data_IF_072907887765
#
_entry.id   IF_072907887765
#
_cell.length_a   1.000
_cell.length_b   1.000
_cell.length_c   1.000
_cell.angle_alpha   90.00
_cell.angle_beta   90.00
_cell.angle_gamma   90.00
#
_symmetry.space_group_name_H-M   'P 1'
#
loop_
_entity.id
_entity.type
_entity.pdbx_description
1 polymer ?
#
# COMPACT_ATOMS: atom_id res chain seq x y z
N UNK A 1 37.24 68.46 13.36
CA UNK A 1 35.39 68.16 13.73
C UNK A 1 35.30 66.99 12.30
N UNK A 2 35.68 65.97 12.72
CA UNK A 2 35.60 64.86 11.28
C UNK A 2 34.39 63.46 11.94
N UNK A 3 33.09 63.77 11.65
CA UNK A 3 32.20 62.73 11.80
C UNK A 3 32.87 61.52 10.95
N UNK A 4 32.63 60.36 11.29
CA UNK A 4 33.31 59.32 10.68
C UNK A 4 31.55 58.19 10.66
N UNK A 5 30.99 58.09 9.84
CA UNK A 5 29.67 57.45 9.40
C UNK A 5 30.04 55.64 9.26
N UNK A 6 29.75 55.27 10.36
CA UNK A 6 30.06 53.91 10.22
C UNK A 6 28.68 53.46 9.60
N UNK A 7 28.90 52.38 8.63
CA UNK A 7 27.50 51.82 7.11
C UNK A 7 27.57 50.65 7.95
N UNK A 8 26.50 49.77 8.84
CA UNK A 8 26.69 48.81 9.27
C UNK A 8 25.59 48.30 8.00
N UNK A 9 26.14 47.19 7.48
CA UNK A 9 25.92 46.32 6.57
C UNK A 9 25.58 44.75 7.33
N UNK A 10 23.65 44.99 6.87
CA UNK A 10 23.05 43.46 7.81
C UNK A 10 23.13 42.96 6.36
N UNK A 11 24.27 42.03 6.90
CA UNK A 11 24.01 40.61 5.37
C UNK A 11 22.43 39.40 6.31
N UNK A 12 21.84 39.96 5.07
CA UNK A 12 20.43 38.44 6.11
C UNK A 12 20.65 37.38 5.01
N UNK A 13 20.98 36.77 5.48
CA UNK A 13 21.63 35.24 4.89
C UNK A 13 20.45 34.35 4.85
N UNK A 14 19.72 34.15 4.03
CA UNK A 14 18.61 33.35 3.44
C UNK A 14 19.21 31.83 3.72
N UNK A 15 18.71 31.52 4.76
CA UNK A 15 18.79 29.95 4.73
C UNK A 15 17.70 29.33 3.47
N UNK A 16 18.23 28.53 2.68
CA UNK A 16 17.37 27.93 1.59
C UNK A 16 17.35 26.68 2.34
N UNK A 17 16.31 25.92 2.89
CA UNK A 17 15.98 24.88 3.03
C UNK A 17 15.59 24.13 2.10
N UNK A 18 16.73 23.49 1.15
CA UNK A 18 16.14 22.15 0.09
C UNK A 18 15.75 21.22 0.98
N UNK A 19 14.42 20.94 0.78
CA UNK A 19 13.62 19.74 1.41
C UNK A 19 13.67 18.86 0.19
N UNK A 20 14.65 18.25 0.23
CA UNK A 20 15.07 16.78 -0.66
C UNK A 20 14.11 15.63 -0.43
N UNK A 21 13.17 15.92 -1.73
CA UNK A 21 12.01 14.40 -1.64
C UNK A 21 12.87 13.30 -1.17
N UNK A 22 13.36 12.74 -0.27
CA UNK A 22 13.66 11.00 -0.13
C UNK A 22 12.52 10.21 -0.63
N UNK A 23 13.13 9.89 -1.44
CA UNK A 23 11.86 8.56 -1.99
C UNK A 23 11.83 7.94 -0.54
N UNK A 24 9.93 8.01 0.28
CA UNK A 24 9.59 7.33 1.03
C UNK A 24 10.11 5.44 1.30
N UNK A 25 10.85 4.96 1.96
CA UNK A 25 10.60 4.16 2.17
C UNK A 25 9.13 3.23 2.69
N UNK A 26 9.93 1.47 2.60
CA UNK A 26 8.61 1.25 2.72
C UNK A 26 8.31 0.84 4.00
N UNK A 27 7.25 1.04 4.99
CA UNK A 27 7.11 0.95 6.20
C UNK A 27 7.77 -0.24 6.41
N UNK A 28 8.77 -0.34 7.96
CA UNK A 28 9.25 -1.65 8.13
C UNK A 28 7.91 -2.70 9.09
N UNK A 29 8.67 -4.41 9.11
CA UNK A 29 7.84 -5.27 10.05
C UNK A 29 8.07 -4.71 11.34
N UNK A 30 6.98 -4.59 12.08
CA UNK A 30 6.46 -4.59 13.22
C UNK A 30 5.76 -2.97 13.71
N UNK A 31 6.02 -2.12 12.31
CA UNK A 31 5.70 -0.71 12.53
C UNK A 31 4.22 -0.48 12.18
N UNK A 32 3.52 0.56 13.12
CA UNK A 32 1.96 0.48 12.63
C UNK A 32 2.09 1.02 10.98
N UNK A 33 1.33 0.56 10.36
CA UNK A 33 1.11 0.53 8.83
C UNK A 33 0.60 2.07 8.34
N UNK A 34 0.85 2.52 7.78
CA UNK A 34 -0.05 3.84 6.95
C UNK A 34 -1.20 4.22 7.05
N UNK A 35 -2.04 4.76 7.78
CA UNK A 35 -3.39 4.87 7.93
C UNK A 35 -3.67 5.51 6.37
N UNK A 36 -5.23 4.59 5.95
CA UNK A 36 -5.55 5.20 4.15
C UNK A 36 -7.20 5.23 4.30
N UNK A 37 -7.70 6.41 3.68
CA UNK A 37 -8.84 6.46 3.18
C UNK A 37 -9.02 6.14 1.95
N UNK A 38 -9.58 5.54 1.22
CA UNK A 38 -9.98 5.19 -0.71
C UNK A 38 -11.03 4.56 -0.69
N UNK A 39 -11.20 4.88 -2.15
CA UNK A 39 -13.12 4.11 -2.10
C UNK A 39 -12.31 2.97 -3.29
N UNK A 40 -13.13 1.93 -3.11
CA UNK A 40 -12.97 0.60 -3.95
C UNK A 40 -13.84 0.95 -5.25
N UNK A 41 -14.14 0.14 -5.96
CA UNK A 41 -14.99 0.03 -7.21
C UNK A 41 -16.24 0.26 -7.40
N UNK A 42 -16.90 0.47 -6.67
CA UNK A 42 -18.21 0.53 -6.34
C UNK A 42 -18.62 1.54 -5.64
N UNK A 43 -17.34 2.89 -5.10
CA UNK A 43 -17.56 4.62 -5.00
C UNK A 43 -17.50 4.04 -3.14
N UNK A 44 -17.48 3.17 -2.55
CA UNK A 44 -17.14 2.66 -1.25
C UNK A 44 -16.26 3.30 -0.09
N UNK A 45 -16.36 3.93 0.36
CA UNK A 45 -14.56 4.26 1.36
C UNK A 45 -14.53 3.48 2.12
N UNK A 46 -13.59 3.23 2.54
CA UNK A 46 -12.91 1.98 3.43
C UNK A 46 -11.55 3.23 4.06
N UNK A 47 -11.36 2.81 5.11
CA UNK A 47 -10.04 3.11 6.01
C UNK A 47 -9.48 1.71 6.67
N UNK A 48 -8.00 1.87 6.58
CA UNK A 48 -7.38 0.72 7.22
C UNK A 48 -7.97 0.32 8.71
N UNK A 49 -8.32 1.56 9.74
CA UNK A 49 -9.35 1.60 10.78
C UNK A 49 -10.42 0.75 10.74
N UNK A 50 -11.01 0.28 9.65
CA UNK A 50 -11.91 -0.76 9.52
C UNK A 50 -11.60 -1.85 9.69
N UNK A 51 -10.51 -2.16 9.49
CA UNK A 51 -9.92 -3.62 9.61
C UNK A 51 -9.56 -3.85 10.55
N UNK A 52 -9.83 -3.47 11.94
CA UNK A 52 -9.40 -3.70 12.99
C UNK A 52 -9.99 -4.79 13.66
N UNK A 53 -9.01 -5.84 14.03
CA UNK A 53 -9.82 -7.08 14.63
C UNK A 53 -9.36 -7.81 13.43
N UNK A 54 -9.10 -8.02 12.54
CA UNK A 54 -8.74 -8.41 10.97
C UNK A 54 -7.40 -8.40 10.35
N UNK A 55 -7.07 -9.62 10.22
CA UNK A 55 -6.29 -9.38 9.14
C UNK A 55 -6.10 -9.30 7.77
N UNK A 56 -5.37 -8.18 7.03
CA UNK A 56 -5.17 -7.55 5.81
C UNK A 56 -3.99 -7.83 5.27
N UNK A 57 -4.13 -8.16 3.74
CA UNK A 57 -3.46 -8.51 2.42
C UNK A 57 -3.89 -7.22 1.86
N UNK A 58 -2.88 -6.23 1.71
CA UNK A 58 -2.49 -4.89 1.05
C UNK A 58 -1.68 -5.16 -0.18
N UNK A 59 -2.45 -5.66 -1.12
CA UNK A 59 -1.35 -5.83 -2.46
C UNK A 59 -1.73 -4.30 -3.59
N UNK A 60 -0.63 -4.16 -3.91
CA UNK A 60 -0.16 -3.04 -4.64
C UNK A 60 0.36 -3.65 -5.89
N UNK A 61 -0.57 -2.77 -6.92
CA UNK A 61 -0.36 -3.25 -8.37
C UNK A 61 -0.09 -2.20 -9.44
N UNK A 62 0.94 -1.84 -10.51
CA UNK A 62 0.73 -0.94 -11.74
C UNK A 62 -0.18 -0.53 -12.20
N UNK A 63 -1.32 -1.32 -12.68
CA UNK A 63 -2.25 -0.82 -13.18
C UNK A 63 -3.87 -2.15 -13.73
N UNK A 64 -4.77 -1.61 -14.03
CA UNK A 64 -5.80 -2.38 -14.12
C UNK A 64 -5.47 -3.08 -15.80
N UNK A 65 -6.46 -4.28 -15.80
CA UNK A 65 -6.23 -4.82 -17.36
C UNK A 65 -4.93 -4.91 -17.93
N UNK A 66 -3.83 -4.70 -16.82
CA UNK A 66 -2.47 -5.78 -17.80
C UNK A 66 -2.22 -7.02 -17.43
N UNK A 67 -1.59 -7.84 -18.10
CA UNK A 67 -1.50 -9.20 -18.53
C UNK A 67 -1.48 -9.90 -16.37
N UNK A 68 0.12 -9.26 -15.85
CA UNK A 68 0.51 -9.69 -14.90
C UNK A 68 -0.57 -9.23 -13.37
N UNK A 69 -1.53 -8.16 -13.71
CA UNK A 69 -2.07 -7.66 -12.72
C UNK A 69 -3.11 -8.43 -12.55
N UNK A 70 -3.86 -8.85 -13.61
CA UNK A 70 -5.16 -9.99 -14.12
C UNK A 70 -4.34 -10.99 -13.53
N UNK A 71 -3.54 -11.59 -13.69
CA UNK A 71 -2.98 -13.03 -13.03
C UNK A 71 -3.09 -13.09 -11.76
N UNK A 72 -2.51 -11.58 -10.90
CA UNK A 72 -2.46 -11.38 -9.75
C UNK A 72 -3.43 -11.43 -8.84
N UNK A 73 -4.45 -10.77 -9.68
CA UNK A 73 -5.85 -10.44 -9.40
C UNK A 73 -6.92 -12.01 -9.19
N UNK A 74 -6.80 -12.52 -10.19
CA UNK A 74 -7.50 -13.89 -10.51
C UNK A 74 -7.04 -14.46 -9.05
N UNK A 75 -5.69 -15.04 -9.36
CA UNK A 75 -5.06 -15.86 -8.10
C UNK A 75 -5.88 -15.54 -7.04
N UNK A 76 -5.76 -14.19 -6.08
CA UNK A 76 -6.52 -13.66 -5.35
C UNK A 76 -7.81 -14.46 -5.23
N UNK A 77 -8.47 -13.75 -6.14
CA UNK A 77 -9.70 -14.58 -6.10
C UNK A 77 -10.48 -16.00 -6.22
N UNK A 78 -9.15 -16.75 -6.53
CA UNK A 78 -9.32 -18.53 -6.26
C UNK A 78 -8.94 -18.50 -5.15
N UNK A 79 -8.41 -18.01 -4.10
CA UNK A 79 -8.08 -18.66 -3.34
C UNK A 79 -8.45 -17.74 -1.82
N UNK A 80 -9.83 -17.03 -2.27
CA UNK A 80 -10.59 -15.91 -1.62
C UNK A 80 -11.03 -16.69 -0.15
N UNK A 81 -11.41 -17.68 -0.50
CA UNK A 81 -11.83 -18.96 0.70
C UNK A 81 -10.87 -19.30 2.02
N UNK A 82 -9.78 -19.54 1.35
CA UNK A 82 -8.82 -19.81 2.23
C UNK A 82 -8.39 -18.46 2.72
N UNK A 83 -8.14 -16.91 2.43
CA UNK A 83 -8.26 -16.14 2.98
C UNK A 83 -9.25 -15.70 4.11
N UNK A 84 -10.51 -16.15 3.82
CA UNK A 84 -11.61 -15.77 4.73
C UNK A 84 -11.61 -16.91 5.62
N UNK A 85 -11.37 -17.88 5.42
CA UNK A 85 -11.03 -18.93 6.48
C UNK A 85 -10.06 -18.78 7.52
N UNK A 86 -8.65 -17.51 7.49
CA UNK A 86 -7.80 -17.01 8.35
C UNK A 86 -8.72 -15.69 9.20
N UNK A 87 -9.55 -15.02 8.52
CA UNK A 87 -9.97 -13.87 9.32
C UNK A 87 -9.38 -12.74 8.53
N UNK A 88 -9.16 -12.88 7.14
CA UNK A 88 -8.30 -11.85 6.57
C UNK A 88 -9.23 -11.25 5.36
N UNK A 89 -9.03 -10.04 5.49
CA UNK A 89 -9.27 -9.42 4.16
C UNK A 89 -8.30 -9.50 2.96
N UNK A 90 -8.92 -9.24 1.66
CA UNK A 90 -7.64 -9.20 0.83
C UNK A 90 -8.10 -7.18 0.04
N UNK A 91 -7.12 -6.25 0.04
CA UNK A 91 -7.67 -5.32 -0.80
C UNK A 91 -6.52 -5.12 -1.34
N UNK A 92 -6.92 -4.56 -2.97
CA UNK A 92 -5.71 -4.06 -3.61
C UNK A 92 -5.60 -2.77 -4.06
N UNK A 93 -4.51 -2.29 -4.12
CA UNK A 93 -4.70 -0.49 -4.30
C UNK A 93 -3.17 -0.57 -5.83
N UNK A 94 -4.35 0.62 -6.52
CA UNK A 94 -3.31 0.86 -7.69
C UNK A 94 -3.59 2.30 -7.98
N UNK A 95 -3.41 2.95 -8.60
CA UNK A 95 -3.09 4.87 -9.07
C UNK A 95 -4.47 4.23 -9.98
N UNK A 96 -4.93 3.97 -10.54
CA UNK A 96 -6.07 3.93 -11.57
C UNK A 96 -6.95 4.77 -10.45
N UNK A 97 -8.33 4.85 -11.09
CA UNK A 97 -9.63 5.30 -10.54
C UNK A 97 -10.82 4.72 -10.33
N UNK A 98 -11.82 5.10 -9.90
CA UNK A 98 -12.89 4.13 -9.48
C UNK A 98 -13.59 3.66 -10.39
N UNK A 99 -13.54 4.31 -12.20
CA UNK A 99 -14.46 3.64 -13.12
C UNK A 99 -13.57 2.85 -13.41
N UNK A 100 -12.30 3.10 -13.67
CA UNK A 100 -11.37 1.90 -14.29
C UNK A 100 -11.27 0.53 -13.22
N UNK A 101 -10.94 0.99 -11.89
CA UNK A 101 -11.30 -0.69 -11.00
C UNK A 101 -12.98 -1.19 -11.36
N UNK A 102 -13.78 -0.19 -11.61
CA UNK A 102 -15.11 -0.95 -11.85
C UNK A 102 -15.19 -1.88 -12.57
N UNK A 103 -15.01 -1.28 -14.12
CA UNK A 103 -14.65 -1.97 -15.41
C UNK A 103 -13.10 -3.57 -14.99
N UNK A 104 -12.28 -3.47 -14.46
CA UNK A 104 -11.86 -4.36 -14.04
C UNK A 104 -12.24 -5.64 -13.29
N UNK A 105 -12.73 -4.79 -12.08
CA UNK A 105 -13.41 -5.87 -10.91
C UNK A 105 -14.45 -7.02 -11.86
N UNK A 106 -15.28 -5.85 -12.32
CA UNK A 106 -17.01 -6.26 -13.12
C UNK A 106 -15.86 -8.21 -13.82
N UNK A 107 -15.38 -7.10 -14.78
CA UNK A 107 -14.64 -8.27 -16.16
C UNK A 107 -14.30 -9.23 -15.07
N UNK A 108 -13.16 -9.20 -14.66
CA UNK A 108 -12.52 -10.53 -13.67
C UNK A 108 -13.25 -10.98 -12.28
N UNK A 109 -14.87 -10.94 -12.06
CA UNK A 109 -15.09 -10.98 -11.09
C UNK A 109 -14.79 -11.41 -9.48
N UNK A 110 -14.13 -10.12 -9.17
CA UNK A 110 -13.27 -9.68 -8.10
C UNK A 110 -13.89 -9.87 -7.07
N UNK A 111 -14.08 -10.52 -5.91
CA UNK A 111 -15.28 -10.22 -4.59
C UNK A 111 -14.46 -9.88 -3.73
N UNK A 112 -13.71 -8.73 -4.16
CA UNK A 112 -13.30 -8.00 -2.89
C UNK A 112 -12.73 -6.12 -3.36
N UNK A 113 -12.43 -5.53 -2.45
CA UNK A 113 -11.92 -4.32 -2.57
C UNK A 113 -10.74 -4.32 -3.59
N UNK A 114 -11.05 -3.45 -4.91
CA UNK A 114 -9.69 -2.82 -5.02
C UNK A 114 -9.94 -1.20 -4.88
N UNK A 115 -9.13 -0.44 -4.48
CA UNK A 115 -8.71 0.90 -4.01
C UNK A 115 -8.60 1.93 -4.71
N UNK A 116 -8.83 3.16 -5.04
CA UNK A 116 -8.63 4.06 -6.29
C UNK A 116 -7.29 5.27 -5.35
N UNK A 117 -6.28 4.85 -5.62
CA UNK A 117 -5.43 5.73 -4.88
C UNK A 117 -4.76 6.71 -5.98
N UNK A 118 -5.93 7.48 -6.95
CA UNK A 118 -5.36 8.16 -8.10
C UNK A 118 -4.66 9.62 -7.76
N UNK A 119 -4.72 10.01 -6.15
CA UNK A 119 -3.80 10.94 -6.04
C UNK A 119 -2.42 10.67 -5.10
N UNK A 120 -2.44 8.96 -5.59
CA UNK A 120 -0.79 8.63 -5.05
C UNK A 120 -0.32 8.77 -3.60
N UNK A 121 -1.05 8.73 -3.10
CA UNK A 121 -0.86 9.39 -1.46
C UNK A 121 -0.69 8.15 -0.65
N UNK A 122 -1.25 7.10 -0.97
CA UNK A 122 -1.22 5.98 -0.36
C UNK A 122 -0.14 4.93 -0.82
N UNK A 123 -0.10 4.94 -1.81
CA UNK A 123 1.18 4.22 -2.81
C UNK A 123 2.36 5.20 -2.63
N UNK A 124 2.48 6.08 -2.25
CA UNK A 124 3.62 6.71 -2.19
C UNK A 124 3.84 6.34 -0.11
N UNK A 125 3.29 6.65 0.64
CA UNK A 125 3.32 6.47 1.76
C UNK A 125 3.55 5.03 2.20
N UNK A 126 3.39 4.06 1.66
CA UNK A 126 3.97 2.62 1.82
C UNK A 126 5.17 2.39 0.58
N UNK A 127 5.87 3.62 0.15
CA UNK A 127 7.24 3.53 -0.18
C UNK A 127 7.03 2.37 -1.70
N UNK A 128 5.61 2.60 -2.28
CA UNK A 128 5.73 1.95 -3.12
C UNK A 128 5.22 2.75 -4.75
N UNK A 129 5.25 3.97 -4.79
CA UNK A 129 5.09 4.68 -5.49
C UNK A 129 6.49 4.48 -6.62
N UNK A 130 6.47 4.31 -7.69
CA UNK A 130 7.75 4.34 -8.91
C UNK A 130 7.67 4.75 -10.05
N UNK A 131 8.62 5.28 -10.70
CA UNK A 131 8.77 5.49 -11.92
C UNK A 131 8.91 5.22 -12.75
N UNK A 132 8.38 4.50 -13.88
CA UNK A 132 8.38 3.82 -15.12
C UNK A 132 9.04 4.44 -16.41
N UNK A 133 9.81 4.43 -16.72
CA UNK A 133 10.54 4.90 -18.19
C UNK A 133 10.57 6.29 -18.06
N UNK A 134 11.15 7.01 -16.49
CA UNK A 134 11.06 8.49 -16.14
C UNK A 134 9.96 9.10 -15.96
N UNK A 135 8.47 8.71 -16.60
CA UNK A 135 7.50 9.52 -17.01
C UNK A 135 6.64 9.39 -16.21
N UNK A 136 5.80 7.91 -16.18
CA UNK A 136 5.04 7.78 -15.63
C UNK A 136 4.79 6.98 -14.02
N UNK A 137 4.18 7.36 -13.00
CA UNK A 137 4.28 7.05 -11.69
C UNK A 137 3.16 6.23 -11.36
N UNK A 138 3.88 4.71 -11.54
CA UNK A 138 2.44 3.66 -11.06
C UNK A 138 3.17 3.23 -9.75
N UNK A 139 2.35 2.13 -9.02
CA UNK A 139 2.81 1.17 -7.74
C UNK A 139 3.30 0.05 -8.49
N UNK A 140 4.88 0.00 -7.63
CA UNK A 140 5.00 -1.32 -7.62
C UNK A 140 4.22 -2.29 -6.93
N UNK A 141 4.79 -3.32 -7.59
CA UNK A 141 3.73 -4.85 -7.06
C UNK A 141 4.61 -5.23 -5.85
N UNK A 142 3.88 -4.57 -4.74
CA UNK A 142 4.48 -4.96 -3.61
C UNK A 142 3.25 -5.74 -2.38
N UNK A 143 3.53 -6.20 -1.54
CA UNK A 143 2.27 -7.11 -0.59
C UNK A 143 2.86 -6.88 0.65
N UNK A 144 1.63 -6.22 1.31
CA UNK A 144 2.01 -6.11 2.86
C UNK A 144 0.82 -7.18 3.29
N UNK A 145 1.09 -7.66 4.51
CA UNK A 145 0.43 -8.46 5.50
C UNK A 145 -0.12 -7.91 7.01
N UNK A 146 -0.95 -7.09 7.05
CA UNK A 146 -1.42 -6.16 8.37
C UNK A 146 -1.83 -6.89 9.15
N UNK A 147 -1.51 -7.00 10.67
CA UNK A 147 -2.24 -7.89 11.79
C UNK A 147 -3.59 -7.11 12.38
N UNK A 148 -3.83 -7.53 13.04
CA UNK A 148 -5.32 -7.13 13.56
C UNK A 148 -5.10 -5.83 14.54
N UNK A 149 -3.89 -5.69 14.79
CA UNK A 149 -3.44 -4.59 15.53
C UNK A 149 -3.20 -3.60 14.55
N UNK A 150 -3.33 -3.52 13.31
CA UNK A 150 -2.79 -2.59 12.37
C UNK A 150 -1.46 -2.22 12.08
N UNK A 151 -0.66 -3.50 12.36
CA UNK A 151 1.13 -3.31 12.15
C UNK A 151 1.53 -4.11 10.72
N UNK A 152 2.33 -3.67 10.46
CA UNK A 152 3.43 -4.40 8.78
C UNK A 152 3.84 -5.80 9.92
N UNK A 153 3.02 -7.00 9.32
CA UNK A 153 3.49 -8.02 9.82
C UNK A 153 4.69 -9.13 8.83
N UNK A 154 4.16 -8.60 7.51
CA UNK A 154 5.19 -9.12 6.63
C UNK A 154 5.29 -7.94 5.27
N UNK A 155 6.02 -7.64 4.47
CA UNK A 155 6.33 -7.53 3.27
C UNK A 155 7.12 -8.16 2.02
N UNK A 156 6.30 -8.17 0.68
CA UNK A 156 7.02 -8.93 -0.04
C UNK A 156 7.05 -8.04 -1.29
N UNK A 157 8.39 -7.96 -1.40
CA UNK A 157 9.21 -6.42 -2.60
C UNK A 157 9.16 -7.27 -3.94
N UNK A 158 8.42 -6.29 -5.00
CA UNK A 158 8.94 -6.52 -6.42
C UNK A 158 7.97 -8.02 -6.94
N UNK A 159 6.94 -8.74 -6.36
CA UNK A 159 6.84 -9.67 -6.36
C UNK A 159 6.45 -10.00 -7.92
N UNK A 160 6.76 -11.53 -8.36
CA UNK A 160 6.15 -11.84 -9.21
C UNK A 160 4.42 -12.25 -9.52
N UNK A 161 3.76 -12.08 -10.18
CA UNK A 161 2.55 -12.14 -10.19
C UNK A 161 1.58 -13.46 -10.12
N UNK A 162 2.16 -14.75 -11.01
CA UNK A 162 2.21 -15.94 -10.73
C UNK A 162 3.00 -16.23 -9.70
N UNK A 163 1.61 -17.41 -8.67
CA UNK A 163 1.98 -18.15 -7.58
C UNK A 163 1.88 -17.48 -6.26
N UNK A 164 2.11 -16.16 -6.67
CA UNK A 164 1.90 -14.78 -5.37
C UNK A 164 0.97 -15.18 -4.28
N UNK A 165 -0.76 -15.05 -4.70
CA UNK A 165 -1.61 -15.85 -3.66
C UNK A 165 -1.24 -16.57 -3.27
N UNK A 166 -0.29 -17.93 -3.47
CA UNK A 166 -0.77 -18.70 -2.75
C UNK A 166 0.96 -18.60 -1.65
N UNK A 167 1.51 -18.07 -1.70
CA UNK A 167 3.03 -17.64 -0.77
C UNK A 167 2.49 -16.90 0.14
N UNK A 168 1.54 -15.79 0.19
CA UNK A 168 1.27 -14.75 1.00
C UNK A 168 0.26 -15.59 1.60
N UNK A 169 -0.46 -16.58 1.06
CA UNK A 169 -1.59 -16.94 1.96
C UNK A 169 -0.52 -18.40 3.17
N UNK A 170 0.21 -19.08 2.45
CA UNK A 170 1.39 -19.41 3.25
C UNK A 170 2.06 -18.36 4.28
N UNK A 171 2.55 -17.46 4.10
CA UNK A 171 2.68 -16.84 5.34
C UNK A 171 1.99 -16.14 6.20
N UNK A 172 0.84 -16.09 5.69
CA UNK A 172 -0.44 -15.23 6.65
C UNK A 172 -1.13 -16.78 7.58
N UNK A 173 -0.73 -17.90 6.75
CA UNK A 173 -1.26 -19.12 8.04
C UNK A 173 -0.11 -18.96 9.52
N UNK A 174 1.33 -19.04 8.88
CA UNK A 174 2.22 -18.77 10.05
C UNK A 174 2.43 -17.90 10.80
N UNK A 175 1.80 -16.78 10.46
CA UNK A 175 1.57 -15.66 11.59
C UNK A 175 0.90 -15.54 12.32
N UNK A 176 -0.83 -16.28 11.48
CA UNK A 176 -2.25 -16.72 12.11
C UNK A 176 -1.94 -17.18 13.45
N UNK A 177 -1.16 -18.87 13.11
CA UNK A 177 -1.03 -19.44 13.98
C UNK A 177 -0.02 -18.89 15.33
N UNK A 178 1.32 -18.21 15.06
CA UNK A 178 1.83 -17.54 16.24
C UNK A 178 1.00 -17.01 16.95
N UNK A 179 -0.41 -15.93 16.76
CA UNK A 179 -1.00 -14.70 17.39
C UNK A 179 -2.08 -15.84 17.57
N UNK A 180 -2.98 -17.07 17.75
CA UNK A 180 -3.40 -17.49 18.59
C UNK A 180 -2.58 -18.03 19.58
N UNK A 181 -3.24 -17.72 21.02
CA UNK A 181 -2.49 -18.06 22.09
C UNK A 181 -3.11 -19.60 22.37
N UNK A 182 -1.70 -20.64 22.46
CA UNK A 182 -2.28 -22.18 22.67
C UNK A 182 -3.43 -22.02 24.06
N UNK A 183 -4.20 -22.62 23.76
CA UNK A 183 -4.95 -22.99 24.51
C UNK A 183 -5.14 -24.13 25.08
N UNK A 184 -3.98 -23.73 26.30
CA UNK A 184 -4.32 -24.67 27.57
C UNK A 184 -5.04 -25.20 27.86
N UNK A 185 -4.93 -26.90 27.43
CA UNK A 185 -6.26 -27.58 27.98
C UNK A 185 -5.47 -28.22 29.48
#
# INVERSE_FOLDING_TARGET
MSRILQSTTIACAILIMTASAAAQESPAVGVAAPAFRLQDQTGKWHALDDYRGRWVVLYFYPKDNTPGCTTQACEFRDNIFAYRELGAVILGVSVDDVESHKAFAEEQNLPFPILADSAKKVTAAYGTLTRYMGVVELARRDTFIIDPQGRVASHFVKVEPKGHSAMVLTELRQLAAKTTPATTN
#
